data_IF_260098158935
#
_entry.id   IF_260098158935
#
_cell.length_a   1.000
_cell.length_b   1.000
_cell.length_c   1.000
_cell.angle_alpha   90.00
_cell.angle_beta   90.00
_cell.angle_gamma   90.00
#
_symmetry.space_group_name_H-M   'P 1'
#
loop_
_entity.id
_entity.type
_entity.pdbx_description
1 polymer ?
#
# COMPACT_ATOMS: atom_id res chain seq x y z
N UNK A 1 64.20 24.43 10.75
CA UNK A 1 63.90 24.50 9.33
C UNK A 1 63.15 23.58 8.32
N UNK A 2 62.12 23.87 7.76
CA UNK A 2 60.95 23.65 7.00
C UNK A 2 61.28 23.98 5.75
N UNK A 3 60.99 22.49 4.62
CA UNK A 3 60.56 23.34 3.20
C UNK A 3 59.28 22.45 3.22
N UNK A 4 57.90 22.38 3.40
CA UNK A 4 57.12 23.13 1.97
C UNK A 4 57.48 22.52 1.01
N UNK A 5 55.56 22.10 0.70
CA UNK A 5 54.97 21.47 -0.48
C UNK A 5 55.35 20.85 -1.53
N UNK A 6 54.60 19.97 -1.91
CA UNK A 6 54.33 19.53 -3.15
C UNK A 6 52.59 19.18 -3.01
N UNK A 7 52.24 19.55 -4.11
CA UNK A 7 50.52 19.03 -3.89
C UNK A 7 50.24 17.72 -5.01
N UNK A 8 49.65 16.86 -4.21
CA UNK A 8 49.17 15.72 -5.14
C UNK A 8 47.37 16.30 -4.80
N UNK A 9 46.47 16.26 -5.51
CA UNK A 9 45.25 15.76 -6.02
C UNK A 9 45.12 14.47 -6.26
N UNK A 10 43.92 13.58 -5.35
CA UNK A 10 43.54 12.59 -5.82
C UNK A 10 42.51 12.54 -4.43
N UNK A 11 41.29 12.53 -4.68
CA UNK A 11 40.44 11.92 -5.57
C UNK A 11 39.37 11.06 -4.94
N UNK A 12 37.79 11.59 -5.28
CA UNK A 12 36.68 11.26 -4.62
C UNK A 12 37.08 9.43 -4.40
N UNK A 13 36.26 9.20 -2.56
CA UNK A 13 36.05 7.32 -2.35
C UNK A 13 35.13 7.91 -1.51
N UNK A 14 33.39 7.72 -1.87
CA UNK A 14 32.45 7.28 -1.19
C UNK A 14 32.87 6.17 -0.34
N UNK A 15 32.41 5.79 0.86
CA UNK A 15 32.79 4.72 1.62
C UNK A 15 30.78 3.82 0.78
N UNK A 16 30.93 3.47 0.32
CA UNK A 16 29.82 2.78 -0.87
C UNK A 16 30.01 1.39 0.48
N UNK A 17 28.98 1.20 1.24
CA UNK A 17 28.96 -0.10 2.31
C UNK A 17 28.39 -0.88 0.52
N UNK A 18 29.06 -1.70 0.05
CA UNK A 18 28.94 -2.40 -0.36
C UNK A 18 27.79 -3.65 0.18
N UNK A 19 26.52 -3.52 -0.25
CA UNK A 19 25.32 -4.63 0.13
C UNK A 19 25.52 -5.44 -1.23
N UNK A 20 25.64 -6.72 -0.90
CA UNK A 20 25.34 -7.27 -2.56
C UNK A 20 23.80 -7.60 -3.14
N UNK A 21 24.39 -6.69 -4.56
CA UNK A 21 22.84 -6.78 -5.51
C UNK A 21 21.93 -8.03 -5.42
N UNK A 22 22.04 -9.04 -4.30
CA UNK A 22 21.21 -10.48 -4.62
C UNK A 22 20.17 -10.16 -4.08
N UNK A 23 19.55 -8.83 -3.42
CA UNK A 23 18.13 -8.76 -2.81
C UNK A 23 17.58 -7.68 -3.90
N UNK A 24 18.32 -7.91 -5.64
CA UNK A 24 17.45 -6.71 -6.86
C UNK A 24 17.08 -7.73 -7.75
N UNK A 25 17.08 -8.46 -7.39
CA UNK A 25 16.49 -9.66 -8.42
C UNK A 25 15.63 -10.32 -8.25
N UNK A 26 14.22 -10.02 -8.04
CA UNK A 26 13.06 -11.15 -8.04
C UNK A 26 12.72 -10.47 -9.50
N UNK A 27 12.93 -11.20 -10.34
CA UNK A 27 12.55 -11.48 -11.86
C UNK A 27 10.90 -11.19 -11.52
N UNK A 28 10.46 -10.01 -12.25
CA UNK A 28 9.04 -9.87 -12.70
C UNK A 28 7.92 -10.66 -13.26
N UNK A 29 8.17 -12.37 -12.99
CA UNK A 29 7.43 -13.21 -13.40
C UNK A 29 5.79 -13.44 -12.73
N UNK A 30 5.39 -12.97 -13.40
CA UNK A 30 3.95 -12.96 -13.17
C UNK A 30 3.71 -12.26 -11.89
N UNK A 31 2.63 -10.99 -12.18
CA UNK A 31 2.39 -10.13 -11.57
C UNK A 31 1.16 -11.42 -10.45
N UNK A 32 1.34 -11.80 -9.68
CA UNK A 32 0.41 -12.72 -8.62
C UNK A 32 -0.28 -11.78 -8.05
N UNK A 33 -1.28 -11.60 -8.09
CA UNK A 33 -2.45 -10.78 -7.54
C UNK A 33 -3.08 -11.47 -6.40
N UNK A 34 -1.65 -11.14 -5.46
CA UNK A 34 -1.68 -11.38 -3.69
C UNK A 34 -3.40 -10.79 -3.03
N UNK A 35 -3.59 -9.50 -3.66
CA UNK A 35 -5.07 -9.49 -2.98
C UNK A 35 -6.45 -8.75 -4.22
N UNK A 36 -7.43 -9.26 -4.58
CA UNK A 36 -8.04 -8.60 -5.19
C UNK A 36 -9.22 -8.02 -4.65
N UNK A 37 -10.15 -6.54 -5.49
CA UNK A 37 -11.17 -5.83 -4.65
C UNK A 37 -12.58 -6.03 -5.98
N UNK A 38 -13.48 -6.57 -5.55
CA UNK A 38 -14.36 -6.12 -5.87
C UNK A 38 -15.02 -4.48 -5.88
N UNK A 39 -15.19 -4.22 -6.73
CA UNK A 39 -15.45 -2.58 -6.92
C UNK A 39 -17.11 -2.74 -7.15
N UNK A 40 -17.89 -2.24 -6.61
CA UNK A 40 -19.19 -1.94 -7.01
C UNK A 40 -19.17 -0.24 -7.43
N UNK A 41 -19.94 0.46 -8.47
CA UNK A 41 -20.77 1.40 -8.95
C UNK A 41 -21.77 1.84 -9.04
N UNK A 42 -22.27 2.47 -8.40
CA UNK A 42 -24.16 3.17 -7.95
C UNK A 42 -24.09 4.60 -8.44
N UNK A 43 -25.05 4.86 -9.37
CA UNK A 43 -24.99 5.87 -10.36
C UNK A 43 -26.08 6.66 -8.99
N UNK A 44 -26.00 7.88 -8.55
CA UNK A 44 -26.81 8.45 -7.60
C UNK A 44 -27.35 9.63 -8.35
N UNK A 45 -27.11 9.73 -9.31
CA UNK A 45 -28.00 10.85 -9.97
C UNK A 45 -27.08 12.33 -10.29
N UNK A 46 -27.24 13.42 -10.83
CA UNK A 46 -26.94 14.66 -10.65
C UNK A 46 -25.08 14.11 -11.35
N UNK A 47 -24.86 13.42 -11.82
CA UNK A 47 -23.37 13.58 -12.46
C UNK A 47 -22.43 12.94 -11.35
N UNK A 48 -23.19 12.17 -10.31
CA UNK A 48 -22.27 11.64 -9.26
C UNK A 48 -22.52 10.27 -8.81
N UNK A 49 -21.30 9.44 -8.49
CA UNK A 49 -21.44 7.65 -8.43
C UNK A 49 -20.61 7.41 -6.79
N UNK A 50 -21.52 6.52 -6.39
CA UNK A 50 -21.14 5.70 -5.06
C UNK A 50 -20.02 4.87 -5.95
N UNK A 51 -18.51 4.59 -5.20
CA UNK A 51 -17.83 3.48 -5.74
C UNK A 51 -18.50 2.98 -4.02
N UNK A 52 -18.04 1.71 -4.47
CA UNK A 52 -17.97 0.49 -2.58
C UNK A 52 -17.15 -0.57 -3.56
N UNK A 53 -16.26 -0.57 -1.97
CA UNK A 53 -15.27 -1.39 -2.40
C UNK A 53 -15.42 -3.17 -1.33
N UNK A 54 -15.20 -4.02 -1.77
CA UNK A 54 -14.76 -5.33 -1.05
C UNK A 54 -13.69 -5.91 -1.12
N UNK A 55 -12.29 -6.08 -0.51
CA UNK A 55 -10.97 -5.97 -0.77
C UNK A 55 -11.13 -7.44 0.22
N UNK A 56 -10.21 -8.31 -0.71
CA UNK A 56 -9.80 -9.62 -0.65
C UNK A 56 -8.35 -9.98 -0.02
N UNK A 57 -7.76 -10.88 0.88
CA UNK A 57 -6.84 -11.30 1.33
C UNK A 57 -6.32 -12.76 0.64
N UNK A 58 -5.97 -13.03 -0.72
CA UNK A 58 -6.17 -13.87 -1.33
C UNK A 58 -4.25 -14.42 -1.57
N UNK A 59 -3.62 -13.56 -0.42
CA UNK A 59 -2.25 -14.02 -0.66
C UNK A 59 -2.01 -15.67 -0.39
N UNK A 60 -1.45 -16.60 -1.53
CA UNK A 60 -0.70 -17.59 -0.96
C UNK A 60 -0.51 -17.40 0.62
N UNK A 61 -0.35 -18.00 1.97
CA UNK A 61 -0.16 -17.84 2.72
C UNK A 61 0.25 -19.81 3.56
N UNK A 62 1.06 -19.92 4.41
CA UNK A 62 2.29 -19.05 5.21
C UNK A 62 3.26 -18.86 3.63
N UNK A 63 4.17 -17.91 3.35
CA UNK A 63 4.70 -17.65 2.68
C UNK A 63 6.18 -18.12 3.02
N UNK A 64 7.20 -19.01 2.86
CA UNK A 64 8.60 -19.26 3.26
C UNK A 64 9.62 -17.92 3.10
N UNK A 65 9.95 -17.59 3.59
CA UNK A 65 11.36 -16.42 3.55
C UNK A 65 12.39 -17.22 4.19
N UNK A 66 12.92 -18.68 3.73
CA UNK A 66 14.15 -19.40 4.52
C UNK A 66 13.65 -19.86 5.61
N UNK A 67 13.75 -19.56 6.58
CA UNK A 67 13.41 -19.87 7.77
C UNK A 67 12.24 -19.17 8.24
N UNK A 68 11.60 -18.04 7.96
CA UNK A 68 10.57 -17.21 8.52
C UNK A 68 9.10 -17.69 7.94
N UNK A 69 8.45 -17.87 8.39
CA UNK A 69 7.29 -17.77 8.29
C UNK A 69 6.42 -16.36 8.16
N UNK A 70 5.79 -15.93 7.03
CA UNK A 70 5.09 -14.85 6.61
C UNK A 70 3.97 -15.04 6.08
N UNK A 71 2.82 -14.46 6.99
CA UNK A 71 1.72 -14.67 6.63
C UNK A 71 0.83 -12.74 6.28
N UNK A 72 1.19 -12.46 4.78
CA UNK A 72 0.93 -11.22 4.10
C UNK A 72 -0.55 -10.98 5.16
N UNK A 73 -0.65 -9.99 5.61
CA UNK A 73 -1.31 -9.02 6.01
C UNK A 73 -2.23 -8.13 5.51
N UNK A 74 -3.13 -7.49 5.07
CA UNK A 74 -3.65 -6.14 4.56
C UNK A 74 -3.92 -5.27 5.80
N UNK A 75 -2.93 -4.22 6.34
CA UNK A 75 -3.57 -3.01 6.91
C UNK A 75 -3.67 -1.79 6.43
N UNK A 76 -3.35 -1.89 5.25
CA UNK A 76 -3.62 -0.82 4.27
C UNK A 76 -4.50 -1.02 2.69
N UNK A 77 -5.63 0.21 2.44
CA UNK A 77 -5.87 0.31 0.92
C UNK A 77 -5.82 1.40 0.52
N UNK A 78 -5.57 1.73 -0.75
CA UNK A 78 -5.35 3.14 -1.31
C UNK A 78 -6.31 3.38 -2.69
N UNK A 79 -6.25 4.26 -2.86
CA UNK A 79 -6.79 4.79 -4.45
C UNK A 79 -6.36 6.33 -4.64
N UNK A 80 -5.38 5.94 -5.82
CA UNK A 80 -5.18 7.31 -6.21
C UNK A 80 -5.99 8.38 -6.20
N UNK A 81 -6.16 9.58 -6.17
CA UNK A 81 -6.20 10.86 -6.27
C UNK A 81 -5.74 12.21 -6.76
N UNK A 82 -6.37 13.10 -7.91
CA UNK A 82 -5.39 14.10 -8.43
C UNK A 82 -5.72 15.18 -7.12
N UNK A 83 -6.91 15.20 -6.15
CA UNK A 83 -7.29 16.18 -5.55
C UNK A 83 -8.11 15.68 -4.19
N UNK A 84 -8.27 15.44 -2.76
CA UNK A 84 -9.24 15.52 -1.85
C UNK A 84 -10.74 15.59 -2.45
N UNK A 85 -10.58 16.62 -3.08
CA UNK A 85 -12.43 17.32 -2.55
C UNK A 85 -12.96 16.52 -4.32
N UNK A 86 -12.47 15.61 -5.08
CA UNK A 86 -13.31 14.54 -5.89
C UNK A 86 -13.73 13.44 -5.54
N UNK A 87 -13.64 13.72 -4.19
CA UNK A 87 -13.91 12.17 -3.60
C UNK A 87 -15.19 13.16 -2.03
N UNK A 88 -16.44 12.59 -1.80
CA UNK A 88 -17.23 12.88 -0.46
C UNK A 88 -17.45 11.53 0.20
N UNK A 89 -18.77 11.32 1.21
CA UNK A 89 -18.98 10.66 2.05
C UNK A 89 -17.95 9.21 2.15
N UNK A 90 -17.12 9.77 2.10
CA UNK A 90 -16.00 8.12 3.05
C UNK A 90 -16.23 7.54 3.83
N UNK A 91 -16.60 6.34 3.61
CA UNK A 91 -16.67 5.71 4.72
C UNK A 91 -16.02 4.23 4.72
N UNK A 92 -15.65 3.96 5.47
CA UNK A 92 -14.76 2.71 6.24
C UNK A 92 -15.36 1.65 7.27
N UNK A 93 -14.69 0.26 6.87
CA UNK A 93 -15.06 -0.22 8.16
C UNK A 93 -15.31 0.28 9.91
N UNK A 94 -15.86 -0.80 10.56
CA UNK A 94 -15.91 -0.17 11.89
C UNK A 94 -14.81 0.02 12.40
N UNK A 95 -13.74 -1.01 12.59
CA UNK A 95 -12.26 -0.96 12.84
C UNK A 95 -11.60 -0.12 11.94
N UNK A 96 -11.99 0.30 10.78
CA UNK A 96 -10.85 1.09 10.27
C UNK A 96 -11.14 2.84 9.92
N UNK A 97 -10.18 3.37 9.42
CA UNK A 97 -10.25 4.63 9.88
C UNK A 97 -9.94 5.39 8.11
N UNK A 98 -9.71 6.07 7.80
CA UNK A 98 -9.43 6.87 6.26
C UNK A 98 -8.62 8.48 6.27
N UNK A 99 -7.72 8.92 6.09
CA UNK A 99 -7.19 9.58 5.72
C UNK A 99 -6.72 10.16 4.27
N UNK A 100 -6.60 11.59 3.93
CA UNK A 100 -5.32 11.87 2.74
C UNK A 100 -4.36 12.33 2.83
N UNK A 101 -3.32 11.48 2.17
CA UNK A 101 -2.02 11.65 2.01
C UNK A 101 -1.81 12.61 0.78
N UNK A 102 -1.08 13.68 0.58
CA UNK A 102 -0.53 13.93 -0.28
C UNK A 102 0.70 13.16 -0.74
N UNK A 103 1.30 13.53 -2.20
CA UNK A 103 2.41 12.75 -2.76
C UNK A 103 3.67 12.38 -1.50
N UNK A 104 3.96 14.11 -0.71
CA UNK A 104 4.59 14.32 0.40
C UNK A 104 4.75 13.72 1.80
N UNK A 105 3.40 13.65 1.93
CA UNK A 105 3.35 13.25 3.01
C UNK A 105 2.96 11.46 2.91
N UNK A 106 2.98 10.99 2.41
CA UNK A 106 2.72 9.32 1.69
C UNK A 106 4.51 9.39 2.11
N UNK A 107 5.15 9.53 1.13
CA UNK A 107 6.88 9.57 1.28
C UNK A 107 7.68 9.76 2.62
N UNK A 108 6.84 10.58 3.02
CA UNK A 108 7.18 11.01 4.47
C UNK A 108 7.18 9.72 5.76
N UNK A 109 6.11 8.87 5.46
CA UNK A 109 4.91 8.13 6.13
C UNK A 109 5.69 6.55 6.16
N UNK A 110 5.72 6.72 4.43
CA UNK A 110 6.35 4.95 4.53
C UNK A 110 7.78 5.09 3.92
N UNK A 111 8.58 6.20 3.82
CA UNK A 111 10.11 6.55 3.99
C UNK A 111 10.51 6.19 2.23
N UNK A 112 9.42 6.11 1.37
CA UNK A 112 9.06 5.53 0.00
C UNK A 112 8.22 6.70 -1.16
N UNK A 113 8.75 7.00 -1.95
CA UNK A 113 7.84 7.91 -3.13
C UNK A 113 6.14 6.94 -3.53
N UNK A 114 5.00 8.25 -3.34
CA UNK A 114 4.11 7.37 -3.63
C UNK A 114 3.78 6.41 -5.15
N UNK A 115 3.87 5.28 -5.10
CA UNK A 115 3.77 3.92 -6.25
C UNK A 115 2.83 4.76 -7.49
N UNK A 116 1.44 5.49 -7.12
CA UNK A 116 0.49 5.96 -7.74
C UNK A 116 0.97 6.34 -8.93
N UNK A 117 2.20 7.80 -8.75
CA UNK A 117 2.23 8.85 -9.52
C UNK A 117 1.33 10.24 -9.29
N UNK A 118 0.13 9.68 -8.40
CA UNK A 118 -0.63 10.55 -7.83
C UNK A 118 -0.20 11.76 -6.90
N UNK A 119 -1.15 12.76 -6.98
CA UNK A 119 -0.93 13.77 -6.12
C UNK A 119 -1.08 13.74 -5.19
N UNK A 120 -2.77 13.10 -4.76
CA UNK A 120 -2.84 12.84 -3.55
C UNK A 120 -3.49 11.09 -3.48
N UNK A 121 -3.37 10.47 -2.27
CA UNK A 121 -3.80 9.17 -1.94
C UNK A 121 -4.43 9.62 -1.22
N UNK A 122 -5.94 8.33 -1.24
CA UNK A 122 -6.93 7.80 -0.04
C UNK A 122 -6.76 7.14 0.45
N UNK A 123 -6.61 6.96 1.49
CA UNK A 123 -6.07 5.40 2.81
C UNK A 123 -6.85 5.16 3.62
N UNK A 124 -7.70 3.84 3.18
CA UNK A 124 -8.36 3.49 4.30
C UNK A 124 -6.86 2.63 5.44
N UNK A 125 -7.19 2.52 6.56
CA UNK A 125 -5.90 2.22 7.50
C UNK A 125 -6.34 1.20 8.11
N UNK A 126 -5.94 -0.02 8.68
CA UNK A 126 -6.46 -0.52 10.06
C UNK A 126 -6.11 0.03 11.63
N UNK A 127 -7.25 1.14 12.08
CA UNK A 127 -7.30 2.27 13.30
C UNK A 127 -6.77 1.27 14.43
N UNK A 128 -7.72 -0.12 14.42
CA UNK A 128 -7.20 -1.08 15.50
C UNK A 128 -6.48 -2.05 15.17
N UNK A 129 -5.47 -2.81 15.48
CA UNK A 129 -4.39 -3.45 15.17
C UNK A 129 -4.84 -5.06 14.96
N UNK A 130 -6.14 -5.10 15.41
CA UNK A 130 -6.58 -6.27 15.18
C UNK A 130 -7.77 -6.70 14.36
N UNK A 131 -8.13 -6.34 13.46
CA UNK A 131 -9.27 -6.26 12.41
C UNK A 131 -8.65 -6.27 11.16
N UNK A 132 -6.73 -6.26 10.88
CA UNK A 132 -6.22 -6.80 9.81
C UNK A 132 -7.24 -7.54 8.99
N UNK A 133 -6.80 -7.34 7.15
CA UNK A 133 -7.94 -8.56 6.40
C UNK A 133 -6.32 -9.61 6.30
N UNK A 134 -6.34 -10.59 6.89
CA UNK A 134 -5.39 -12.17 6.79
C UNK A 134 -5.76 -13.05 5.90
N UNK A 135 -4.93 -13.98 5.50
CA UNK A 135 -4.88 -14.91 4.09
C UNK A 135 -5.49 -15.93 5.09
N UNK A 136 -6.57 -17.05 4.10
CA UNK A 136 -7.01 -18.09 4.90
C UNK A 136 -6.23 -18.87 5.14
N UNK A 137 -6.65 -19.46 6.74
CA UNK A 137 -6.31 -20.48 7.53
C UNK A 137 -5.26 -19.77 8.47
N UNK A 138 -5.11 -18.32 8.54
CA UNK A 138 -4.00 -17.65 9.56
C UNK A 138 -4.65 -17.58 10.93
N UNK A 139 -6.04 -17.69 11.24
CA UNK A 139 -6.85 -18.07 12.08
C UNK A 139 -6.52 -19.25 12.64
N UNK A 140 -6.79 -19.95 12.29
CA UNK A 140 -6.46 -21.57 12.67
C UNK A 140 -4.96 -22.03 13.17
N UNK A 141 -3.87 -21.21 12.32
CA UNK A 141 -2.70 -21.38 12.19
C UNK A 141 -1.91 -20.65 14.16
N UNK A 142 -2.61 -19.82 13.85
CA UNK A 142 -2.13 -18.53 15.03
C UNK A 142 -3.29 -19.33 16.30
N UNK A 143 -4.20 -19.88 16.61
CA UNK A 143 -5.68 -20.22 17.70
C UNK A 143 -6.49 -18.93 17.67
N UNK A 144 -6.54 -17.96 16.43
CA UNK A 144 -7.28 -16.94 16.86
C UNK A 144 -8.78 -17.01 16.10
N UNK A 145 -9.86 -15.83 16.12
CA UNK A 145 -11.19 -15.70 15.46
C UNK A 145 -11.55 -14.77 15.33
N UNK A 146 -10.95 -13.26 15.51
CA UNK A 146 -11.61 -11.98 14.98
C UNK A 146 -10.80 -11.79 13.91
N UNK A 147 -10.19 -12.35 12.56
CA UNK A 147 -9.89 -11.53 11.75
C UNK A 147 -10.50 -12.36 10.32
N UNK A 148 -10.56 -11.94 9.27
CA UNK A 148 -11.53 -12.07 8.41
C UNK A 148 -11.15 -11.99 7.24
N UNK A 149 -10.50 -12.81 6.36
CA UNK A 149 -9.94 -12.93 4.99
C UNK A 149 -10.96 -11.81 3.70
N UNK A 150 -11.24 -11.31 4.15
CA UNK A 150 -11.96 -9.96 3.88
C UNK A 150 -13.02 -8.58 4.02
N UNK A 151 -12.80 -7.69 4.07
CA UNK A 151 -13.47 -6.66 4.81
C UNK A 151 -14.25 -5.69 3.60
N UNK A 152 -15.27 -5.17 4.00
CA UNK A 152 -16.54 -4.22 3.18
C UNK A 152 -16.78 -2.71 3.71
N UNK A 153 -17.51 -2.08 3.26
CA UNK A 153 -17.62 -0.80 3.81
C UNK A 153 -16.74 0.40 3.63
N UNK A 154 -15.33 0.10 2.88
CA UNK A 154 -14.87 0.98 2.01
C UNK A 154 -15.20 1.75 1.03
N UNK A 155 -16.09 3.02 1.22
CA UNK A 155 -16.72 3.46 0.24
C UNK A 155 -16.13 5.20 0.02
N UNK A 156 -16.68 5.66 -1.31
CA UNK A 156 -16.83 6.87 -1.60
C UNK A 156 -17.81 7.66 -2.32
N UNK A 157 -18.35 8.53 -2.13
CA UNK A 157 -18.92 9.15 -3.77
C UNK A 157 -18.12 10.27 -4.25
N UNK A 158 -18.20 10.11 -6.55
CA UNK A 158 -17.12 10.99 -6.74
C UNK A 158 -18.21 11.57 -7.90
N UNK A 159 -17.46 12.67 -8.54
CA UNK A 159 -18.54 13.45 -9.95
C UNK A 159 -17.79 12.23 -10.92
N UNK A 160 -16.22 12.24 -11.01
CA UNK A 160 -15.87 11.36 -11.79
C UNK A 160 -15.60 10.11 -12.32
N UNK A 161 -16.83 9.85 -13.05
CA UNK A 161 -17.11 8.84 -13.53
C UNK A 161 -16.21 7.59 -13.73
N UNK A 162 -16.93 6.68 -13.49
CA UNK A 162 -16.23 5.44 -13.60
C UNK A 162 -15.57 4.73 -15.03
N UNK A 163 -14.05 4.91 -15.00
CA UNK A 163 -13.64 4.91 -16.27
C UNK A 163 -13.86 3.27 -16.20
N UNK A 164 -13.94 2.48 -17.21
CA UNK A 164 -13.98 1.08 -17.52
C UNK A 164 -12.10 1.05 -17.28
N UNK A 165 -12.15 -0.05 -16.73
CA UNK A 165 -10.58 -0.62 -16.25
C UNK A 165 -9.95 -0.99 -17.53
N UNK A 166 -8.38 -0.98 -17.34
CA UNK A 166 -8.01 -1.81 -18.04
C UNK A 166 -8.21 -3.22 -18.55
#
# INVERSE_FOLDING_TARGET
>A
MNPRNLFVILGCAVAGAFLPTALASLTLDDFVRLSHVETTVTPQGGGLFKYEYRVYNDSPAPQWRGELENWPCIIGYEIPLDHPSVVWDVTSPLTWDYRFLSAAEYELEYGAPNPFYSAYVLQWYDAIPQMMIVPVGFNERFEMSEYEPWANGFSFISNLSPVDGP
#
